data_IF_171722051537
#
_entry.id   IF_171722051537
#
_cell.length_a   1.000
_cell.length_b   1.000
_cell.length_c   1.000
_cell.angle_alpha   90.00
_cell.angle_beta   90.00
_cell.angle_gamma   90.00
#
_symmetry.space_group_name_H-M   'P 1'
#
loop_
_entity.id
_entity.type
_entity.pdbx_description
1 polymer ?
#
# COMPACT_ATOMS: atom_id res chain seq x y z
N UNK A 1 -2.29 9.37 26.69
CA UNK A 1 -2.59 9.20 24.76
C UNK A 1 -4.02 8.05 24.96
N UNK A 2 -4.53 8.43 23.91
CA UNK A 2 -5.71 8.43 23.31
C UNK A 2 -6.03 6.81 22.79
N UNK A 3 -6.44 6.04 23.36
CA UNK A 3 -6.43 4.80 23.46
C UNK A 3 -7.15 4.33 22.10
N UNK A 4 -8.39 4.87 21.33
CA UNK A 4 -8.82 4.53 20.60
C UNK A 4 -8.16 4.91 19.17
N UNK A 5 -7.33 6.07 19.11
CA UNK A 5 -5.99 6.59 18.27
C UNK A 5 -4.91 5.55 18.29
N UNK A 6 -4.34 4.86 19.18
CA UNK A 6 -4.13 3.89 19.40
C UNK A 6 -4.24 2.56 18.91
N UNK A 7 -5.56 2.09 19.14
CA UNK A 7 -5.94 0.86 18.54
C UNK A 7 -5.90 0.93 17.03
N UNK A 8 -6.24 2.28 16.25
CA UNK A 8 -6.57 2.04 14.74
C UNK A 8 -5.08 2.27 14.68
N UNK A 9 -3.80 2.74 14.99
CA UNK A 9 -2.88 2.31 14.74
C UNK A 9 -2.12 1.18 14.82
N UNK A 10 -2.71 0.45 15.33
CA UNK A 10 -2.27 -1.21 15.94
C UNK A 10 -2.84 -1.71 14.55
N UNK A 11 -3.85 -1.58 14.32
CA UNK A 11 -4.91 -2.35 13.52
C UNK A 11 -3.89 -2.18 11.75
N UNK A 12 -3.51 -0.94 11.47
CA UNK A 12 -3.13 -0.49 10.63
C UNK A 12 -1.60 -1.27 10.05
N UNK A 13 -0.64 -0.76 11.64
CA UNK A 13 0.24 -1.53 11.76
C UNK A 13 0.77 -3.55 11.38
N UNK A 14 -0.53 -4.04 11.81
CA UNK A 14 -0.83 -5.53 11.53
C UNK A 14 -0.80 -5.59 10.60
N UNK A 15 -1.94 -4.75 9.46
CA UNK A 15 -2.26 -4.96 7.98
C UNK A 15 -0.65 -4.42 6.78
N UNK A 16 -0.29 -3.97 7.44
CA UNK A 16 0.81 -2.66 6.98
C UNK A 16 1.45 -3.31 5.48
N UNK A 17 0.98 -2.28 4.88
CA UNK A 17 1.13 -2.61 3.16
C UNK A 17 2.98 -3.48 2.89
N UNK A 18 4.10 -2.70 3.99
CA UNK A 18 4.98 -3.18 3.29
C UNK A 18 5.58 -4.75 3.94
N UNK A 19 4.23 -5.11 4.83
CA UNK A 19 4.27 -6.85 5.17
C UNK A 19 4.36 -7.52 4.27
N UNK A 20 3.63 -6.91 3.18
CA UNK A 20 2.78 -8.22 1.70
C UNK A 20 4.25 -8.23 0.90
N UNK A 21 4.14 -9.58 0.24
CA UNK A 21 4.83 -10.34 -0.34
C UNK A 21 4.86 -9.61 -1.93
N UNK A 22 4.32 -8.80 -2.22
CA UNK A 22 4.42 -7.55 -3.33
C UNK A 22 5.73 -6.39 -3.22
N UNK A 23 5.63 -6.07 -2.05
CA UNK A 23 6.45 -4.66 -1.18
C UNK A 23 7.76 -5.51 -0.80
N UNK A 24 7.42 -7.34 -0.53
CA UNK A 24 8.84 -7.55 0.30
C UNK A 24 9.76 -7.89 -0.90
N UNK A 25 9.07 -8.10 -2.21
CA UNK A 25 9.90 -8.33 -3.23
C UNK A 25 10.57 -7.29 -4.21
N UNK A 26 9.65 -5.94 -4.14
CA UNK A 26 10.28 -4.66 -4.42
C UNK A 26 11.30 -4.61 -4.20
N UNK A 27 11.62 -4.51 -2.50
CA UNK A 27 12.77 -4.02 -1.99
C UNK A 27 13.71 -4.81 -1.84
N UNK A 28 13.68 -5.79 -2.52
CA UNK A 28 14.60 -7.42 -2.43
C UNK A 28 14.94 -6.90 -4.60
N UNK A 29 14.36 -5.58 -4.99
CA UNK A 29 14.57 -5.67 -5.94
C UNK A 29 14.08 -6.92 -7.32
N UNK A 30 13.42 -7.64 -6.41
CA UNK A 30 13.10 -8.81 -7.32
C UNK A 30 11.34 -8.93 -8.43
N UNK A 31 11.60 -7.66 -8.68
CA UNK A 31 10.09 -7.21 -9.27
C UNK A 31 10.54 -7.04 -10.75
N UNK A 32 10.32 -7.43 -12.02
CA UNK A 32 10.32 -7.06 -13.00
C UNK A 32 9.95 -5.93 -13.75
N UNK A 33 10.16 -5.06 -14.72
CA UNK A 33 9.96 -3.60 -15.37
C UNK A 33 8.21 -3.57 -15.67
N UNK A 34 7.85 -5.12 -16.18
CA UNK A 34 6.43 -5.23 -16.17
C UNK A 34 5.73 -5.26 -15.15
N UNK A 35 5.91 -6.14 -14.37
CA UNK A 35 4.94 -6.14 -12.76
C UNK A 35 5.39 -4.69 -12.07
N UNK A 36 6.17 -3.98 -12.57
CA UNK A 36 5.94 -2.63 -11.99
C UNK A 36 5.03 -1.80 -12.61
N UNK A 37 5.36 -1.68 -13.86
CA UNK A 37 3.80 -1.20 -15.18
C UNK A 37 2.59 -1.41 -14.95
N UNK A 38 2.39 -2.66 -14.77
CA UNK A 38 0.93 -3.15 -14.06
C UNK A 38 0.86 -2.76 -12.71
N UNK A 39 1.66 -2.43 -11.98
CA UNK A 39 1.03 -1.82 -10.84
C UNK A 39 0.60 -0.46 -10.53
N UNK A 40 1.19 0.06 -11.55
CA UNK A 40 1.06 1.42 -12.13
C UNK A 40 -0.14 1.91 -12.91
N UNK A 41 -0.19 0.88 -13.39
CA UNK A 41 -1.66 0.81 -14.58
C UNK A 41 -2.83 0.85 -13.47
N UNK A 42 -2.63 -0.37 -12.59
CA UNK A 42 -3.59 -0.80 -11.28
C UNK A 42 -3.47 0.86 -10.56
N UNK A 43 -2.86 0.80 -9.92
CA UNK A 43 -2.68 2.49 -8.91
C UNK A 43 -3.35 3.80 -9.39
N UNK A 44 -2.78 3.89 -10.70
CA UNK A 44 -3.82 4.95 -11.50
C UNK A 44 -5.07 5.09 -11.46
N UNK A 45 -6.16 4.08 -11.05
CA UNK A 45 -7.52 4.29 -11.37
C UNK A 45 -7.86 5.27 -9.33
N UNK A 46 -7.23 4.35 -8.88
CA UNK A 46 -7.05 4.95 -7.58
C UNK A 46 -6.67 6.40 -7.22
N UNK A 47 -5.51 6.24 -7.85
CA UNK A 47 -4.88 7.97 -8.00
C UNK A 47 -5.75 8.98 -8.73
N UNK A 48 -6.40 8.68 -8.99
CA UNK A 48 -7.95 9.17 -10.00
C UNK A 48 -8.94 9.85 -9.40
N UNK A 49 -9.85 8.21 -8.94
CA UNK A 49 -10.76 8.54 -8.56
C UNK A 49 -10.67 9.22 -6.75
N UNK A 50 -8.95 9.13 -6.08
CA UNK A 50 -8.90 10.16 -4.59
C UNK A 50 -9.79 11.56 -4.25
N UNK A 51 -9.35 11.83 -5.31
CA UNK A 51 -10.35 13.74 -5.35
C UNK A 51 -11.51 13.43 -5.04
N UNK A 52 -12.32 12.54 -5.26
CA UNK A 52 -13.79 12.30 -4.84
C UNK A 52 -14.18 11.31 -3.46
N UNK A 53 -12.96 11.64 -2.90
CA UNK A 53 -13.23 10.38 -1.31
C UNK A 53 -13.21 11.55 -0.61
N UNK A 54 -13.39 12.70 -0.92
CA UNK A 54 -13.76 13.62 0.23
C UNK A 54 -14.48 14.89 -0.26
#
# INVERSE_FOLDING_TARGET
MNTHLDEIDNDIAEKHLLKHPFYLAWTRGELSREALADYARQYYHHVTAFPTYL
#
